data_IF_958935096857
#
_entry.id   IF_958935096857
#
_cell.length_a   1.000
_cell.length_b   1.000
_cell.length_c   1.000
_cell.angle_alpha   90.00
_cell.angle_beta   90.00
_cell.angle_gamma   90.00
#
_symmetry.space_group_name_H-M   'P 1'
#
loop_
_entity.id
_entity.type
_entity.pdbx_description
1 polymer ?
#
# COMPACT_ATOMS: atom_id res chain seq x y z
N UNK A 1 -28.35 25.11 61.07
CA UNK A 1 -29.32 24.26 60.73
C UNK A 1 -28.95 23.68 59.32
N UNK A 2 -28.72 22.41 58.50
CA UNK A 2 -28.41 22.07 57.21
C UNK A 2 -27.22 22.72 56.48
N UNK A 3 -26.29 22.04 56.04
CA UNK A 3 -25.30 22.12 55.46
C UNK A 3 -25.08 21.77 54.09
N UNK A 4 -24.45 22.97 52.89
CA UNK A 4 -24.54 22.73 51.56
C UNK A 4 -23.62 21.38 51.34
N UNK A 5 -23.78 20.85 50.30
CA UNK A 5 -22.83 20.10 49.75
C UNK A 5 -22.58 20.21 48.19
N UNK A 6 -21.23 21.13 47.65
CA UNK A 6 -20.99 21.13 46.14
C UNK A 6 -19.70 20.88 46.08
N UNK A 7 -18.69 19.90 46.04
CA UNK A 7 -17.76 19.54 45.86
C UNK A 7 -16.90 19.73 44.50
N UNK A 8 -15.75 20.27 44.77
CA UNK A 8 -15.04 20.89 43.55
C UNK A 8 -14.16 19.67 44.12
N UNK A 9 -13.91 18.35 42.65
CA UNK A 9 -12.70 17.68 42.61
C UNK A 9 -11.78 18.19 41.56
N UNK A 10 -10.75 18.32 42.54
CA UNK A 10 -9.20 18.63 42.83
C UNK A 10 -8.74 17.66 42.01
N UNK A 11 -7.28 18.05 41.01
CA UNK A 11 -6.79 17.10 40.46
C UNK A 11 -5.68 16.54 41.60
N UNK A 12 -5.70 15.43 41.94
CA UNK A 12 -4.45 14.57 42.63
C UNK A 12 -2.88 13.83 41.58
N UNK A 13 -2.16 14.34 41.36
CA UNK A 13 -1.02 13.52 40.45
C UNK A 13 -0.41 12.87 41.46
N UNK A 14 -0.08 11.77 41.75
CA UNK A 14 1.20 10.79 42.64
C UNK A 14 2.21 10.66 41.63
N UNK A 15 2.82 11.36 41.54
CA UNK A 15 4.56 10.77 41.26
C UNK A 15 5.58 10.14 42.30
N UNK A 16 5.83 8.77 41.77
CA UNK A 16 6.85 7.69 42.66
C UNK A 16 7.75 7.08 41.86
N UNK A 17 8.94 7.91 42.14
CA UNK A 17 10.56 6.96 41.38
C UNK A 17 10.55 6.34 42.56
N UNK A 18 11.58 5.32 42.24
CA UNK A 18 12.16 4.19 42.75
C UNK A 18 13.01 3.43 41.82
N UNK A 19 14.19 3.45 42.37
CA UNK A 19 15.07 2.80 41.27
C UNK A 19 15.29 0.96 41.77
N UNK A 20 15.21 -0.08 41.07
CA UNK A 20 15.68 -1.05 41.10
C UNK A 20 14.30 -2.12 41.50
N UNK A 21 14.12 -3.04 40.51
CA UNK A 21 13.67 -4.77 40.44
C UNK A 21 11.81 -4.77 41.25
N UNK A 22 11.11 -5.03 40.38
CA UNK A 22 10.15 -6.18 40.62
C UNK A 22 9.50 -6.19 41.95
N UNK A 23 7.89 -5.63 41.81
CA UNK A 23 7.28 -6.53 42.96
C UNK A 23 5.60 -5.91 42.28
N UNK A 24 5.22 -6.98 41.72
CA UNK A 24 3.77 -6.71 41.41
C UNK A 24 2.75 -7.18 42.88
N UNK A 25 2.27 -6.02 43.74
CA UNK A 25 1.21 -6.67 44.37
C UNK A 25 0.43 -5.45 45.45
N UNK A 26 -1.46 -5.27 44.68
CA UNK A 26 -1.86 -5.17 45.47
C UNK A 26 -2.12 -3.47 46.71
N UNK A 27 -2.85 -2.49 46.26
CA UNK A 27 -3.35 -1.51 47.19
C UNK A 27 -4.91 -0.78 46.58
N UNK A 28 -5.59 -0.78 46.87
CA UNK A 28 -6.44 -0.97 48.36
C UNK A 28 -7.56 -1.12 48.15
N UNK A 29 -8.32 -1.68 48.88
CA UNK A 29 -9.90 -1.76 48.89
C UNK A 29 -10.17 -0.17 49.65
N UNK A 30 -10.96 0.46 48.51
CA UNK A 30 -11.76 1.79 49.38
C UNK A 30 -13.19 1.88 48.63
N UNK A 31 -14.23 1.36 49.77
CA UNK A 31 -15.49 2.00 49.85
C UNK A 31 -16.53 1.70 48.33
N UNK A 32 -16.79 0.80 48.15
CA UNK A 32 -17.33 0.25 46.53
C UNK A 32 -18.68 0.38 46.98
N UNK A 33 -19.38 1.30 48.10
CA UNK A 33 -20.75 1.11 48.54
C UNK A 33 -21.24 2.35 47.51
N UNK A 34 -20.27 3.24 47.33
CA UNK A 34 -21.02 4.35 46.46
C UNK A 34 -20.76 4.56 44.98
N UNK A 35 -20.59 3.39 43.91
CA UNK A 35 -20.90 2.87 42.93
C UNK A 35 -22.02 2.27 42.49
N UNK A 36 -22.86 3.30 41.63
CA UNK A 36 -23.94 2.59 40.92
C UNK A 36 -23.48 1.65 40.11
N UNK A 37 -24.29 0.46 40.09
CA UNK A 37 -24.45 -0.62 39.32
C UNK A 37 -24.55 -0.19 38.16
N UNK A 38 -23.38 -0.16 37.59
CA UNK A 38 -23.64 0.71 35.81
C UNK A 38 -22.28 1.13 35.91
N UNK A 39 -21.39 1.58 36.30
CA UNK A 39 -19.44 2.39 35.77
C UNK A 39 -18.89 1.22 34.97
N UNK A 40 -19.28 1.12 33.55
CA UNK A 40 -18.38 0.54 32.90
C UNK A 40 -16.95 1.49 32.91
N UNK A 41 -16.09 1.19 33.53
CA UNK A 41 -14.75 1.86 33.48
C UNK A 41 -14.25 1.92 32.25
N UNK A 42 -14.88 2.86 31.54
CA UNK A 42 -13.88 3.47 29.67
C UNK A 42 -12.24 3.60 30.29
N UNK A 43 -11.76 3.00 30.20
CA UNK A 43 -9.87 2.75 29.96
C UNK A 43 -10.21 3.16 28.74
N UNK A 44 -10.02 5.23 28.63
CA UNK A 44 -9.37 5.50 27.52
C UNK A 44 -7.53 4.93 27.41
N UNK A 45 -7.66 4.17 26.21
CA UNK A 45 -6.30 3.44 25.86
C UNK A 45 -5.69 4.92 24.95
N UNK A 46 -4.91 5.43 25.34
CA UNK A 46 -4.18 6.59 24.57
C UNK A 46 -3.38 5.86 22.91
N UNK A 47 -3.83 6.51 22.20
CA UNK A 47 -3.38 5.72 20.63
C UNK A 47 -1.57 6.19 20.72
N UNK A 48 -0.86 5.46 21.26
CA UNK A 48 0.38 5.76 21.34
C UNK A 48 1.62 4.95 22.27
N UNK A 49 1.12 3.97 22.91
CA UNK A 49 1.82 3.65 23.97
C UNK A 49 2.61 2.14 23.53
N UNK A 50 2.21 1.52 21.99
CA UNK A 50 3.05 0.34 22.01
C UNK A 50 4.05 0.76 20.95
N UNK A 51 5.17 -0.56 21.36
CA UNK A 51 6.96 -0.46 20.70
C UNK A 51 6.60 -0.27 19.55
N UNK A 52 7.06 0.71 18.53
CA UNK A 52 7.76 0.78 16.95
C UNK A 52 8.78 0.66 16.62
N UNK A 53 8.96 -0.69 15.72
CA UNK A 53 10.32 -0.77 15.41
C UNK A 53 10.70 -0.11 14.14
N UNK A 54 9.55 0.61 13.55
CA UNK A 54 9.69 0.96 12.10
C UNK A 54 10.04 0.55 11.07
N UNK A 55 9.43 0.01 10.51
CA UNK A 55 8.97 -0.98 9.00
C UNK A 55 7.90 -1.19 8.72
N UNK A 56 7.87 -1.37 7.31
CA UNK A 56 6.94 -1.62 6.28
C UNK A 56 7.34 -2.84 5.92
N UNK A 57 5.95 -3.49 6.33
CA UNK A 57 6.62 -5.11 5.77
C UNK A 57 4.97 -5.59 5.10
N UNK A 58 5.07 -6.75 4.90
CA UNK A 58 3.99 -7.32 4.38
C UNK A 58 4.10 -8.86 4.58
N UNK A 59 2.77 -9.95 4.33
CA UNK A 59 2.70 -11.06 4.56
C UNK A 59 3.18 -11.88 2.97
N UNK A 60 3.74 -12.95 3.36
CA UNK A 60 4.39 -13.43 2.68
C UNK A 60 3.43 -15.10 2.06
N UNK A 61 2.55 -15.53 0.76
CA UNK A 61 2.31 -16.80 0.57
C UNK A 61 3.12 -17.74 0.82
N UNK A 62 2.58 -18.58 1.46
CA UNK A 62 2.99 -19.92 1.88
C UNK A 62 4.15 -20.58 0.76
N UNK A 63 3.50 -20.44 -0.79
CA UNK A 63 4.85 -20.62 -1.83
C UNK A 63 5.76 -20.07 -1.61
N UNK A 64 5.63 -18.77 -1.73
CA UNK A 64 7.09 -17.58 -1.54
C UNK A 64 7.97 -17.81 0.03
N UNK A 65 7.01 -18.03 0.69
CA UNK A 65 8.19 -18.55 1.81
C UNK A 65 8.77 -20.00 1.35
N UNK A 66 8.12 -20.87 1.33
CA UNK A 66 8.81 -22.15 0.54
C UNK A 66 10.04 -21.37 -0.27
N UNK A 67 9.81 -21.21 -1.39
CA UNK A 67 10.82 -20.64 -2.01
C UNK A 67 12.16 -20.02 -1.46
N UNK A 68 11.85 -19.16 -0.26
CA UNK A 68 12.83 -18.44 0.17
C UNK A 68 13.40 -18.86 1.06
N UNK A 69 13.09 -20.24 1.44
CA UNK A 69 13.70 -20.86 2.78
C UNK A 69 13.06 -20.72 4.14
N UNK A 70 11.69 -20.45 4.54
CA UNK A 70 11.15 -19.56 5.35
C UNK A 70 10.51 -20.88 6.05
N UNK A 71 10.80 -20.79 7.33
CA UNK A 71 10.14 -22.28 8.22
C UNK A 71 8.31 -22.19 8.22
N UNK A 72 7.45 -21.05 7.92
CA UNK A 72 6.52 -20.92 8.21
C UNK A 72 6.13 -18.95 7.36
N UNK A 73 5.03 -19.01 7.02
CA UNK A 73 4.65 -17.77 6.08
C UNK A 73 4.12 -16.54 6.97
N UNK A 74 3.96 -16.73 8.69
CA UNK A 74 3.33 -16.52 9.67
C UNK A 74 4.12 -14.86 9.88
N UNK A 75 5.63 -14.71 9.72
CA UNK A 75 6.70 -13.86 9.70
C UNK A 75 6.30 -12.24 9.25
N UNK A 76 7.38 -11.20 9.14
CA UNK A 76 6.30 -10.08 8.21
C UNK A 76 7.83 -9.82 7.19
N UNK A 77 7.71 -9.82 6.32
CA UNK A 77 8.40 -9.45 5.18
C UNK A 77 9.08 -8.11 5.00
N UNK A 78 10.00 -7.63 5.22
CA UNK A 78 10.44 -5.70 5.17
C UNK A 78 10.35 -5.54 3.95
N UNK A 79 9.40 -4.68 3.47
CA UNK A 79 9.30 -3.92 1.92
C UNK A 79 9.77 -2.60 2.22
N UNK A 80 9.99 -1.84 3.48
CA UNK A 80 10.98 -0.38 3.59
C UNK A 80 11.30 -0.33 5.36
N UNK A 81 12.78 0.29 5.48
CA UNK A 81 12.59 0.48 6.76
C UNK A 81 12.55 2.09 6.42
N UNK A 82 11.67 2.19 7.69
CA UNK A 82 11.82 4.18 8.31
C UNK A 82 12.96 4.54 8.88
N UNK A 83 13.14 5.34 7.50
CA UNK A 83 14.60 6.17 8.29
C UNK A 83 14.27 7.26 9.68
N UNK A 84 15.58 7.12 10.56
CA UNK A 84 15.81 7.84 11.55
C UNK A 84 15.07 6.37 12.57
N UNK A 85 14.55 4.87 12.41
CA UNK A 85 13.51 4.09 13.10
C UNK A 85 14.79 3.32 14.21
N UNK A 86 14.01 2.48 14.85
CA UNK A 86 14.85 1.59 15.83
C UNK A 86 15.56 0.43 14.48
N UNK A 87 14.27 0.18 13.68
CA UNK A 87 14.80 -0.99 12.77
C UNK A 87 16.20 -0.57 12.20
N UNK A 88 16.05 0.88 11.64
CA UNK A 88 17.13 1.28 10.82
C UNK A 88 18.74 1.22 11.48
N UNK A 89 18.28 1.67 12.98
CA UNK A 89 19.78 1.48 13.91
C UNK A 89 19.86 0.42 14.19
N UNK A 90 19.39 -0.28 14.17
CA UNK A 90 19.12 -1.61 14.73
C UNK A 90 20.19 -2.36 12.80
N UNK A 91 20.02 -1.83 12.26
CA UNK A 91 20.37 -2.68 10.50
C UNK A 91 19.94 -3.76 9.87
N UNK A 92 18.58 -3.52 10.32
CA UNK A 92 17.48 -4.24 9.31
C UNK A 92 17.42 -3.52 7.69
N UNK A 93 17.08 -4.17 7.15
CA UNK A 93 16.84 -3.90 5.86
C UNK A 93 15.81 -4.37 5.26
N UNK A 94 15.10 -3.80 3.67
CA UNK A 94 14.10 -4.55 2.94
C UNK A 94 14.84 -5.73 2.10
N UNK A 95 13.75 -6.46 2.32
CA UNK A 95 13.78 -7.92 2.30
C UNK A 95 14.24 -9.05 3.25
N UNK A 96 14.38 -8.40 4.51
CA UNK A 96 14.46 -9.13 5.70
C UNK A 96 13.20 -9.75 5.93
N UNK A 97 13.20 -11.19 6.50
CA UNK A 97 11.85 -11.62 6.77
C UNK A 97 12.29 -11.79 8.37
N UNK A 98 11.59 -10.99 9.60
CA UNK A 98 11.25 -10.92 10.73
C UNK A 98 10.51 -12.12 11.35
N UNK A 99 10.51 -13.10 12.17
CA UNK A 99 9.97 -14.16 12.35
C UNK A 99 9.81 -14.11 14.05
N UNK A 100 10.13 -13.10 14.59
CA UNK A 100 10.49 -13.27 16.54
C UNK A 100 10.80 -12.18 16.92
N UNK A 101 10.90 -12.01 18.00
CA UNK A 101 11.29 -10.89 19.07
C UNK A 101 11.60 -11.57 20.47
N UNK A 102 12.46 -11.28 21.23
CA UNK A 102 12.99 -12.37 22.17
C UNK A 102 12.77 -13.84 22.41
N UNK A 103 11.77 -14.27 22.91
CA UNK A 103 11.17 -15.52 22.68
C UNK A 103 10.15 -15.84 22.09
N UNK A 104 9.62 -15.16 21.61
CA UNK A 104 7.95 -14.52 21.03
C UNK A 104 8.43 -15.13 19.61
N UNK A 105 8.03 -15.83 18.64
CA UNK A 105 7.82 -15.99 17.38
C UNK A 105 6.89 -16.49 16.78
N UNK A 106 6.56 -15.71 15.65
CA UNK A 106 5.35 -15.37 14.80
C UNK A 106 4.60 -17.04 14.13
N UNK A 107 3.65 -17.00 14.13
CA UNK A 107 3.30 -18.10 13.89
C UNK A 107 1.33 -18.08 13.46
N UNK A 108 0.38 -19.05 13.10
CA UNK A 108 -0.94 -18.89 12.98
C UNK A 108 -1.30 -18.20 14.11
N UNK A 109 -2.29 -16.65 13.66
CA UNK A 109 -2.68 -16.35 14.92
C UNK A 109 -2.12 -15.45 15.66
N UNK A 110 -0.26 -15.17 15.43
CA UNK A 110 0.42 -14.08 16.20
C UNK A 110 1.15 -13.63 15.18
N UNK A 111 1.17 -12.32 14.67
CA UNK A 111 1.97 -11.43 14.28
C UNK A 111 3.10 -10.93 14.37
N UNK A 112 3.97 -10.07 14.05
CA UNK A 112 5.22 -9.44 14.28
C UNK A 112 4.06 -8.40 15.39
N UNK A 113 3.11 -7.72 14.56
CA UNK A 113 1.91 -6.46 15.42
C UNK A 113 1.64 -6.63 16.98
N UNK A 114 1.45 -7.95 16.44
CA UNK A 114 0.74 -8.60 17.75
C UNK A 114 2.25 -9.12 18.99
N UNK A 115 3.17 -9.42 18.43
CA UNK A 115 4.50 -9.36 19.33
C UNK A 115 4.94 -7.99 20.21
N UNK A 116 4.92 -7.16 19.22
CA UNK A 116 5.43 -6.03 19.91
C UNK A 116 4.55 -5.35 20.29
N UNK A 117 3.31 -5.73 20.71
CA UNK A 117 2.59 -5.13 21.56
C UNK A 117 2.92 -5.53 22.92
N UNK A 118 3.29 -6.62 23.35
CA UNK A 118 3.71 -6.79 24.75
C UNK A 118 4.96 -5.92 24.97
N UNK A 119 5.71 -4.70 24.49
CA UNK A 119 6.98 -4.15 24.55
C UNK A 119 6.20 -2.72 24.45
N UNK A 120 6.92 -2.25 25.99
CA UNK A 120 6.75 -0.40 25.86
C UNK A 120 8.05 0.10 24.60
N UNK A 121 7.82 1.63 24.83
CA UNK A 121 8.60 2.17 23.44
C UNK A 121 10.02 2.25 24.88
N UNK A 122 11.19 2.67 23.95
CA UNK A 122 12.70 2.03 24.75
C UNK A 122 13.06 0.91 25.25
N UNK A 123 12.09 0.28 25.12
CA UNK A 123 12.36 -1.33 25.67
C UNK A 123 13.55 -1.95 24.66
N UNK A 124 14.25 -3.12 25.39
CA UNK A 124 15.10 -3.38 24.34
C UNK A 124 14.87 -4.88 23.98
N UNK A 125 15.22 -4.97 22.97
CA UNK A 125 14.37 -6.45 22.54
C UNK A 125 16.07 -6.95 21.43
N UNK A 126 15.58 -8.60 21.29
CA UNK A 126 16.48 -8.90 20.40
C UNK A 126 15.48 -9.06 19.12
N UNK A 127 15.66 -8.77 17.79
CA UNK A 127 14.65 -9.15 16.33
C UNK A 127 15.45 -10.20 15.95
N UNK A 128 14.61 -11.69 15.86
CA UNK A 128 14.94 -12.90 15.15
C UNK A 128 14.45 -12.66 13.64
N UNK A 129 15.22 -12.30 12.87
CA UNK A 129 15.01 -12.42 11.04
C UNK A 129 16.12 -13.22 10.36
N UNK A 130 15.58 -13.11 8.81
CA UNK A 130 16.47 -14.07 7.59
C UNK A 130 16.44 -13.11 6.92
N UNK A 131 17.93 -13.18 6.78
CA UNK A 131 18.06 -12.43 5.28
C UNK A 131 19.21 -12.95 4.40
N UNK A 132 19.19 -13.03 3.37
CA UNK A 132 20.02 -14.10 2.23
C UNK A 132 19.43 -15.95 2.92
N UNK A 133 18.68 -15.96 3.40
CA UNK A 133 18.65 -17.42 3.47
C UNK A 133 19.07 -17.44 4.79
N UNK A 134 19.88 -16.64 5.46
CA UNK A 134 20.29 -17.03 6.88
C UNK A 134 19.51 -16.09 7.86
N UNK A 135 19.71 -17.26 9.06
CA UNK A 135 18.83 -16.59 10.34
C UNK A 135 19.63 -15.67 11.00
N UNK A 136 19.30 -14.31 11.42
CA UNK A 136 20.21 -13.18 11.97
C UNK A 136 19.50 -13.12 13.45
N UNK A 137 20.10 -12.54 13.88
CA UNK A 137 20.11 -10.98 15.32
C UNK A 137 20.13 -9.76 15.12
N UNK A 138 19.38 -9.27 15.22
CA UNK A 138 19.45 -7.82 15.63
C UNK A 138 19.06 -7.23 17.13
N UNK A 139 20.04 -6.40 18.01
CA UNK A 139 19.44 -6.56 19.20
C UNK A 139 19.05 -4.78 18.73
N UNK A 140 17.75 -4.17 19.69
CA UNK A 140 17.09 -3.13 19.07
C UNK A 140 16.33 -2.22 20.14
N UNK A 141 16.63 -0.80 20.13
CA UNK A 141 15.91 -0.03 21.47
C UNK A 141 14.65 0.01 20.64
N UNK A 142 13.44 0.28 20.87
CA UNK A 142 12.20 0.07 20.35
C UNK A 142 12.05 1.18 20.25
N UNK A 143 11.35 1.94 19.22
CA UNK A 143 11.00 3.46 19.05
C UNK A 143 9.66 3.48 19.67
N UNK A 144 9.20 4.92 19.85
CA UNK A 144 8.19 5.54 19.75
C UNK A 144 7.30 5.45 18.67
N UNK A 145 6.23 5.04 17.89
CA UNK A 145 5.32 6.00 16.60
C UNK A 145 5.54 7.43 16.40
N UNK A 146 6.60 8.07 15.72
CA UNK A 146 6.27 9.29 15.14
C UNK A 146 5.02 9.71 15.20
N UNK A 147 4.44 10.50 15.98
CA UNK A 147 3.05 11.80 15.39
C UNK A 147 2.61 11.89 13.82
N UNK A 148 4.11 12.13 13.34
CA UNK A 148 4.20 12.70 12.11
C UNK A 148 4.50 11.80 10.71
N UNK A 149 3.38 11.82 9.40
CA UNK A 149 3.73 11.13 8.77
C UNK A 149 4.86 11.44 8.32
N UNK A 150 5.44 10.09 7.31
CA UNK A 150 6.86 9.99 6.55
C UNK A 150 6.83 11.68 5.52
N UNK A 151 7.75 12.10 5.15
CA UNK A 151 7.31 12.73 3.71
C UNK A 151 7.57 11.86 2.69
N UNK A 152 6.58 12.23 1.34
CA UNK A 152 5.95 11.69 0.48
C UNK A 152 6.96 12.11 -0.52
N UNK A 153 7.76 11.24 -0.66
CA UNK A 153 8.69 11.80 -2.49
C UNK A 153 7.72 11.83 -3.79
N UNK A 154 7.82 12.76 -4.00
CA UNK A 154 7.38 13.30 -5.00
C UNK A 154 7.90 12.45 -6.61
N UNK A 155 7.32 12.48 -7.62
CA UNK A 155 7.82 11.12 -8.96
C UNK A 155 8.98 11.70 -9.48
N UNK A 156 9.29 12.94 -8.91
CA UNK A 156 10.65 13.02 -10.27
C UNK A 156 11.74 12.64 -9.05
N UNK A 157 11.47 12.24 -8.09
CA UNK A 157 12.42 11.52 -6.62
C UNK A 157 12.01 9.83 -6.69
N UNK A 158 11.30 9.33 -7.24
CA UNK A 158 11.09 8.33 -6.97
C UNK A 158 11.88 7.39 -8.23
N UNK A 159 12.81 6.59 -7.81
CA UNK A 159 13.58 5.30 -8.87
C UNK A 159 12.37 5.26 -9.67
N UNK A 160 12.64 4.88 -11.24
CA UNK A 160 11.94 4.16 -12.07
C UNK A 160 12.79 3.40 -12.83
N UNK A 161 12.50 1.71 -12.68
CA UNK A 161 13.08 1.03 -13.38
C UNK A 161 12.19 1.05 -15.27
N UNK A 162 10.99 1.35 -15.01
CA UNK A 162 10.12 1.44 -16.42
C UNK A 162 10.13 0.23 -16.99
N UNK A 163 9.48 -1.05 -16.15
CA UNK A 163 9.03 -2.05 -16.58
C UNK A 163 7.19 -2.03 -16.08
N UNK A 164 6.50 -3.01 -16.98
CA UNK A 164 5.61 -3.30 -16.49
C UNK A 164 5.38 -5.22 -16.48
N UNK A 165 4.12 -5.53 -16.22
CA UNK A 165 3.58 -6.89 -15.57
C UNK A 165 3.37 -7.54 -17.00
N UNK A 166 4.02 -8.74 -17.97
CA UNK A 166 3.60 -8.96 -18.75
C UNK A 166 2.50 -10.43 -18.29
N UNK A 167 1.09 -10.38 -19.11
CA UNK A 167 0.30 -10.80 -18.86
C UNK A 167 -0.31 -11.80 -17.37
N UNK A 168 -0.33 -12.58 -17.28
CA UNK A 168 -0.68 -13.46 -15.83
C UNK A 168 0.75 -14.19 -15.64
N UNK A 169 1.27 -13.80 -14.32
CA UNK A 169 2.41 -14.57 -13.63
C UNK A 169 1.62 -15.86 -13.11
N UNK A 170 1.95 -17.14 -13.86
CA UNK A 170 1.22 -18.33 -13.76
C UNK A 170 2.44 -18.99 -12.92
N UNK A 171 2.07 -18.59 -11.57
CA UNK A 171 3.40 -19.11 -11.07
C UNK A 171 4.05 -20.63 -11.24
N UNK A 172 5.13 -20.83 -11.38
CA UNK A 172 5.77 -22.32 -11.51
C UNK A 172 7.41 -21.77 -12.41
N UNK A 173 7.26 -20.85 -13.05
CA UNK A 173 8.49 -19.94 -13.38
C UNK A 173 9.16 -19.22 -12.30
N UNK A 174 10.60 -19.00 -12.58
CA UNK A 174 11.43 -18.54 -11.94
C UNK A 174 11.22 -17.31 -12.72
N UNK A 175 11.55 -16.11 -11.81
CA UNK A 175 11.25 -14.89 -11.78
C UNK A 175 10.20 -14.15 -12.50
N UNK A 176 9.83 -12.95 -12.77
CA UNK A 176 8.54 -12.36 -13.25
C UNK A 176 8.39 -11.82 -14.74
N UNK A 177 7.64 -12.04 -15.76
CA UNK A 177 7.77 -11.41 -17.06
C UNK A 177 7.50 -10.36 -16.86
N UNK A 178 8.13 -9.70 -17.79
CA UNK A 178 8.13 -8.08 -17.55
C UNK A 178 8.13 -7.44 -19.32
N UNK A 179 7.15 -6.35 -19.70
CA UNK A 179 7.38 -5.66 -20.64
C UNK A 179 8.19 -4.25 -20.32
N UNK A 180 8.92 -3.67 -21.35
CA UNK A 180 9.29 -2.61 -21.34
C UNK A 180 8.91 -1.15 -22.00
N UNK A 181 9.34 -0.36 -20.93
CA UNK A 181 8.91 1.08 -21.17
C UNK A 181 9.91 2.22 -22.08
N UNK A 182 9.47 2.74 -23.13
CA UNK A 182 10.30 3.23 -23.81
C UNK A 182 11.10 4.44 -23.07
N UNK A 183 12.37 4.99 -23.37
CA UNK A 183 13.40 5.60 -22.66
C UNK A 183 13.47 5.42 -21.23
N UNK A 184 13.34 4.00 -20.83
CA UNK A 184 13.23 3.98 -19.63
C UNK A 184 14.86 3.37 -19.39
N UNK A 185 14.89 3.14 -18.04
CA UNK A 185 16.48 2.74 -17.04
C UNK A 185 16.49 0.81 -17.72
N UNK A 186 15.35 0.68 -17.68
CA UNK A 186 15.32 -1.09 -18.20
C UNK A 186 15.47 -1.31 -19.79
N UNK A 187 14.89 -0.14 -20.67
CA UNK A 187 15.50 -0.27 -22.13
C UNK A 187 16.60 -0.35 -22.56
N UNK A 188 17.48 0.60 -21.07
CA UNK A 188 18.94 1.43 -21.92
C UNK A 188 19.89 0.20 -21.16
N UNK A 189 19.28 -0.59 -20.50
CA UNK A 189 20.30 -2.02 -20.09
C UNK A 189 20.30 -3.34 -20.97
N UNK A 190 18.96 -2.83 -22.36
CA UNK A 190 18.53 -3.85 -22.89
C UNK A 190 17.78 -5.16 -22.24
N UNK A 191 16.96 -4.72 -21.59
CA UNK A 191 15.22 -5.40 -21.35
C UNK A 191 14.79 -5.44 -22.38
N UNK A 192 14.31 -6.43 -22.32
CA UNK A 192 13.16 -6.68 -23.88
C UNK A 192 11.83 -7.33 -22.87
N UNK A 193 10.82 -6.94 -23.82
CA UNK A 193 9.48 -7.41 -23.61
C UNK A 193 9.80 -8.62 -23.80
N UNK A 194 9.13 -9.70 -23.12
CA UNK A 194 8.90 -11.64 -22.39
C UNK A 194 10.46 -11.54 -21.87
N UNK A 195 11.02 -10.90 -21.15
CA UNK A 195 12.14 -11.01 -19.95
C UNK A 195 11.69 -11.66 -18.48
N UNK A 196 12.68 -12.40 -18.24
CA UNK A 196 11.99 -12.90 -16.86
C UNK A 196 13.38 -12.18 -15.60
N UNK A 197 12.50 -11.30 -14.98
CA UNK A 197 13.63 -10.70 -14.07
C UNK A 197 13.47 -11.92 -12.59
N UNK A 198 14.75 -12.22 -12.59
CA UNK A 198 15.26 -12.89 -11.44
C UNK A 198 15.73 -12.48 -10.31
N UNK A 199 16.24 -11.47 -10.45
CA UNK A 199 17.39 -10.91 -9.35
C UNK A 199 17.29 -9.46 -9.57
N UNK A 200 16.78 -8.52 -8.50
CA UNK A 200 17.33 -7.09 -8.27
C UNK A 200 18.69 -7.11 -7.45
N UNK A 201 19.71 -6.52 -7.27
CA UNK A 201 20.69 -5.87 -6.47
C UNK A 201 21.20 -6.93 -5.61
N UNK A 202 20.76 -8.08 -5.84
CA UNK A 202 21.62 -9.58 -5.15
C UNK A 202 20.32 -9.84 -4.45
N UNK A 203 18.79 -9.39 -4.33
CA UNK A 203 17.80 -9.93 -4.09
C UNK A 203 16.60 -11.31 -4.79
N UNK A 204 16.51 -11.74 -4.44
CA UNK A 204 15.38 -12.83 -5.62
C UNK A 204 14.21 -12.13 -5.83
N UNK A 205 13.92 -12.51 -7.16
CA UNK A 205 12.32 -11.89 -7.78
C UNK A 205 11.55 -12.99 -7.31
N UNK A 206 10.83 -12.83 -6.82
CA UNK A 206 9.52 -13.96 -6.85
C UNK A 206 8.28 -13.57 -7.42
N UNK A 207 7.70 -12.97 -7.14
CA UNK A 207 6.56 -11.65 -7.53
C UNK A 207 6.58 -10.77 -8.07
N UNK A 208 6.03 -9.89 -8.85
CA UNK A 208 5.64 -8.71 -8.78
C UNK A 208 6.18 -7.51 -7.53
N UNK A 209 5.71 -7.77 -6.57
CA UNK A 209 5.78 -6.84 -4.94
C UNK A 209 7.76 -7.22 -4.68
N UNK A 210 8.30 -8.22 -5.44
CA UNK A 210 9.64 -7.77 -4.71
C UNK A 210 10.74 -7.03 -5.92
N UNK A 211 9.73 -7.02 -7.66
CA UNK A 211 10.48 -5.98 -8.21
C UNK A 211 9.93 -4.28 -7.18
N UNK A 212 8.84 -3.93 -6.82
CA UNK A 212 8.20 -2.68 -6.17
C UNK A 212 9.13 -2.20 -5.23
N UNK A 213 9.39 -3.75 -4.04
CA UNK A 213 10.07 -3.31 -2.89
C UNK A 213 11.92 -3.15 -3.14
N UNK A 214 12.18 -3.38 -4.67
CA UNK A 214 13.30 -3.39 -4.47
C UNK A 214 13.55 -2.03 -6.07
N UNK A 215 12.90 -1.68 -6.11
CA UNK A 215 12.96 -0.32 -6.87
C UNK A 215 12.70 1.17 -5.64
N UNK A 216 11.60 0.77 -4.44
CA UNK A 216 10.99 1.44 -3.82
C UNK A 216 12.33 2.33 -2.87
N UNK A 217 13.16 1.29 -2.45
CA UNK A 217 14.18 1.63 -1.89
C UNK A 217 15.46 2.18 -2.46
N UNK A 218 15.39 2.41 -3.62
CA UNK A 218 16.69 3.02 -4.04
C UNK A 218 16.66 4.82 -4.02
N UNK A 219 17.34 4.97 -4.73
CA UNK A 219 17.69 6.81 -4.84
C UNK A 219 17.75 6.63 -6.58
N UNK A 220 17.02 7.88 -6.70
CA UNK A 220 18.11 8.09 -8.53
C UNK A 220 19.57 8.72 -8.98
N UNK A 221 19.78 7.76 -10.16
CA UNK A 221 21.21 7.81 -10.13
C UNK A 221 22.26 6.84 -8.87
N UNK A 222 21.07 6.06 -8.29
CA UNK A 222 21.99 4.45 -8.05
C UNK A 222 21.84 3.85 -8.72
N UNK A 223 23.40 3.23 -8.94
CA UNK A 223 23.12 1.85 -10.09
C UNK A 223 22.57 0.75 -9.46
N UNK A 224 21.55 0.42 -10.74
CA UNK A 224 20.76 -0.81 -10.33
C UNK A 224 21.65 -1.83 -10.85
N UNK A 225 21.44 -3.40 -10.87
CA UNK A 225 21.74 -4.33 -11.47
C UNK A 225 20.26 -5.44 -11.09
N UNK A 226 19.93 -5.82 -12.29
CA UNK A 226 19.33 -6.89 -12.99
C UNK A 226 19.93 -7.96 -13.20
N UNK A 227 19.53 -9.22 -13.16
CA UNK A 227 19.87 -10.28 -13.75
C UNK A 227 18.46 -10.99 -13.76
N UNK A 228 18.08 -11.43 -15.18
CA UNK A 228 17.03 -11.80 -16.19
C UNK A 228 17.29 -12.93 -17.17
N UNK A 229 16.14 -13.73 -17.55
CA UNK A 229 16.10 -14.74 -18.34
C UNK A 229 15.93 -14.48 -19.52
N UNK A 230 16.27 -14.40 -20.84
CA UNK A 230 16.14 -14.45 -22.14
C UNK A 230 16.05 -15.81 -23.09
N UNK A 231 15.23 -16.68 -23.60
CA UNK A 231 15.01 -17.25 -24.29
C UNK A 231 15.95 -18.33 -23.54
N UNK A 232 15.79 -18.84 -22.06
CA UNK A 232 16.13 -19.61 -21.56
C UNK A 232 17.68 -19.51 -21.05
N UNK A 233 18.19 -18.62 -21.36
CA UNK A 233 19.57 -17.89 -21.05
C UNK A 233 19.68 -16.88 -19.76
N UNK A 234 20.72 -17.01 -18.86
CA UNK A 234 20.70 -15.78 -17.86
C UNK A 234 21.60 -15.29 -18.31
N UNK A 235 20.72 -13.69 -18.16
CA UNK A 235 21.96 -12.40 -18.97
C UNK A 235 21.80 -11.62 -17.16
N UNK A 236 22.09 -10.28 -17.45
CA UNK A 236 22.83 -9.39 -16.66
C UNK A 236 22.56 -8.02 -16.97
N UNK A 237 22.11 -7.10 -16.03
CA UNK A 237 22.12 -5.33 -17.09
C UNK A 237 22.27 -5.16 -16.06
N UNK A 238 22.72 -3.39 -15.98
CA UNK A 238 23.14 -2.52 -14.86
C UNK A 238 23.42 -1.15 -15.16
N UNK A 239 22.59 0.01 -14.97
CA UNK A 239 22.28 1.16 -14.93
C UNK A 239 22.10 1.81 -14.22
N UNK A 240 22.87 3.11 -13.95
CA UNK A 240 22.36 4.20 -13.42
C UNK A 240 20.40 4.42 -12.85
N UNK A 241 19.62 4.09 -12.30
CA UNK A 241 17.77 4.51 -12.24
C UNK A 241 17.58 5.77 -12.51
N UNK A 242 16.97 6.16 -13.57
CA UNK A 242 15.96 7.14 -13.82
C UNK A 242 15.18 7.04 -12.97
N UNK A 243 14.76 8.54 -12.95
CA UNK A 243 13.57 8.89 -12.18
C UNK A 243 12.14 8.82 -13.08
N UNK A 244 11.47 8.71 -12.73
CA UNK A 244 9.59 8.58 -13.44
C UNK A 244 9.82 9.67 -14.43
N UNK A 245 10.20 10.92 -13.88
CA UNK A 245 10.30 12.16 -14.76
C UNK A 245 10.90 11.95 -15.94
N UNK A 246 12.09 11.39 -15.46
CA UNK A 246 13.77 11.58 -16.34
C UNK A 246 13.27 10.67 -17.78
N UNK A 247 12.22 9.18 -17.52
CA UNK A 247 11.84 8.42 -18.37
C UNK A 247 10.76 9.30 -19.07
N UNK A 248 9.90 9.90 -18.85
CA UNK A 248 9.02 11.04 -19.85
C UNK A 248 9.25 12.07 -20.24
N UNK A 249 10.52 12.12 -19.99
CA UNK A 249 11.50 13.52 -20.66
C UNK A 249 11.89 13.60 -22.20
N UNK A 250 12.12 12.20 -22.87
CA UNK A 250 12.06 11.98 -23.90
C UNK A 250 11.51 11.46 -24.88
N UNK A 251 10.05 10.96 -24.35
CA UNK A 251 8.57 11.20 -25.32
C UNK A 251 8.71 12.93 -25.29
N UNK A 252 9.43 13.26 -26.84
CA UNK A 252 8.68 14.24 -27.50
C UNK A 252 7.56 14.03 -28.21
N UNK A 253 6.41 13.60 -27.53
CA UNK A 253 4.99 14.50 -27.63
C UNK A 253 4.71 15.44 -26.91
N UNK A 254 4.78 16.09 -27.35
CA UNK A 254 4.78 17.49 -27.10
C UNK A 254 2.67 17.44 -27.43
N UNK A 255 2.25 17.27 -25.99
CA UNK A 255 1.07 17.13 -25.88
C UNK A 255 0.46 17.91 -26.41
N UNK A 256 -0.36 18.55 -26.89
CA UNK A 256 -1.18 19.82 -27.49
C UNK A 256 -1.86 20.13 -26.58
N UNK A 257 -1.30 21.22 -26.36
CA UNK A 257 -2.15 22.34 -25.40
C UNK A 257 -3.98 21.65 -25.44
N UNK A 258 -4.91 20.78 -24.77
CA UNK A 258 -5.94 20.80 -25.34
C UNK A 258 -6.82 21.51 -26.00
N UNK A 259 -6.79 21.48 -27.13
CA UNK A 259 -7.62 22.04 -27.89
C UNK A 259 -9.20 22.49 -26.66
N UNK A 260 -9.28 23.39 -26.38
CA UNK A 260 -10.62 23.90 -26.01
C UNK A 260 -12.09 23.13 -26.61
N UNK A 261 -12.69 22.11 -25.48
CA UNK A 261 -12.90 20.72 -26.04
C UNK A 261 -14.20 20.85 -27.15
N UNK A 262 -13.46 20.63 -28.64
CA UNK A 262 -14.34 20.91 -29.23
C UNK A 262 -15.40 19.85 -29.96
N UNK A 263 -15.98 20.41 -30.76
CA UNK A 263 -17.78 20.09 -31.04
C UNK A 263 -17.48 18.13 -31.23
N UNK A 264 -16.25 17.24 -31.66
CA UNK A 264 -16.58 16.04 -31.10
C UNK A 264 -16.39 15.61 -29.51
N UNK A 265 -16.46 16.37 -29.00
CA UNK A 265 -16.21 16.24 -27.24
C UNK A 265 -17.44 15.99 -26.93
N UNK A 266 -17.95 17.58 -27.06
CA UNK A 266 -19.42 18.07 -26.91
C UNK A 266 -20.63 17.01 -27.15
N UNK A 267 -20.21 16.16 -28.47
CA UNK A 267 -20.80 15.76 -29.06
C UNK A 267 -21.21 13.96 -28.33
N UNK A 268 -19.80 13.17 -27.62
CA UNK A 268 -19.51 12.14 -27.37
C UNK A 268 -19.44 12.01 -25.59
N UNK A 269 -19.27 13.25 -25.61
CA UNK A 269 -19.35 13.39 -23.80
C UNK A 269 -20.37 14.21 -23.79
N UNK A 270 -21.68 13.89 -23.39
CA UNK A 270 -22.75 14.45 -22.50
C UNK A 270 -22.35 14.57 -21.38
N UNK A 271 -22.30 15.46 -20.18
CA UNK A 271 -22.29 15.65 -18.75
C UNK A 271 -23.60 14.64 -18.20
N UNK A 272 -24.29 14.83 -18.82
CA UNK A 272 -25.71 13.94 -18.42
C UNK A 272 -25.89 12.79 -18.96
N UNK A 273 -25.25 12.20 -19.82
CA UNK A 273 -25.76 10.62 -20.05
C UNK A 273 -24.77 9.57 -19.25
N UNK A 274 -25.56 8.83 -18.34
CA UNK A 274 -25.18 7.11 -17.77
C UNK A 274 -24.27 7.33 -18.18
N UNK A 275 -23.10 6.73 -17.30
CA UNK A 275 -22.38 5.74 -18.18
C UNK A 275 -22.70 4.32 -18.58
N UNK A 276 -22.87 4.22 -19.70
CA UNK A 276 -23.52 2.86 -20.48
C UNK A 276 -23.71 2.05 -19.07
N UNK A 277 -24.75 1.51 -18.88
CA UNK A 277 -25.30 0.67 -17.85
C UNK A 277 -25.16 -0.81 -18.42
N UNK A 278 -24.66 -1.71 -18.22
CA UNK A 278 -24.32 -3.42 -18.34
C UNK A 278 -23.62 -2.84 -20.23
N UNK A 279 -22.52 -3.17 -20.27
CA UNK A 279 -21.57 -3.65 -21.75
C UNK A 279 -22.24 -4.89 -20.79
N UNK A 280 -22.76 -6.16 -21.45
CA UNK A 280 -23.35 -7.48 -21.65
C UNK A 280 -21.66 -7.90 -22.77
N UNK A 281 -20.40 -8.46 -22.65
CA UNK A 281 -19.99 -9.46 -22.79
C UNK A 281 -19.93 -10.52 -23.06
N UNK A 282 -19.97 -11.71 -23.69
CA UNK A 282 -20.23 -12.89 -23.24
C UNK A 282 -19.11 -13.71 -22.36
N UNK A 283 -19.82 -13.43 -21.16
CA UNK A 283 -19.11 -13.90 -19.50
C UNK A 283 -18.70 -13.08 -18.96
N UNK A 284 -18.91 -11.94 -19.11
CA UNK A 284 -18.61 -11.13 -18.09
C UNK A 284 -19.41 -9.67 -18.26
N UNK A 285 -20.03 -9.40 -16.99
CA UNK A 285 -21.15 -7.97 -16.79
C UNK A 285 -20.28 -7.18 -15.85
N UNK A 286 -19.74 -6.14 -15.93
CA UNK A 286 -19.41 -4.59 -15.56
C UNK A 286 -20.75 -3.71 -15.40
N UNK A 287 -21.25 -3.75 -14.15
CA UNK A 287 -21.94 -2.40 -14.16
C UNK A 287 -20.93 -1.43 -13.60
N UNK A 288 -21.26 -0.10 -13.39
CA UNK A 288 -20.80 1.07 -13.38
C UNK A 288 -21.92 1.79 -12.47
N UNK A 289 -21.91 2.56 -11.02
CA UNK A 289 -22.87 3.18 -10.43
C UNK A 289 -22.39 4.53 -9.74
N UNK A 290 -22.71 5.36 -9.37
CA UNK A 290 -22.25 6.62 -8.46
C UNK A 290 -22.71 5.82 -6.91
N UNK A 291 -21.12 5.89 -6.30
CA UNK A 291 -21.47 5.33 -4.79
C UNK A 291 -22.11 6.52 -3.97
N UNK A 292 -23.02 5.90 -3.17
CA UNK A 292 -23.63 6.76 -2.05
C UNK A 292 -22.71 6.69 -0.89
N UNK A 293 -23.99 7.95 -0.25
CA UNK A 293 -22.95 8.06 1.38
C UNK A 293 -22.83 7.23 1.82
N UNK A 294 -23.99 6.22 2.26
CA UNK A 294 -24.30 4.98 2.93
C UNK A 294 -23.45 4.03 2.72
N UNK A 295 -23.40 3.60 1.48
CA UNK A 295 -22.06 3.01 0.84
C UNK A 295 -20.59 3.55 1.40
N UNK A 296 -20.05 4.53 0.96
CA UNK A 296 -18.64 5.01 1.27
C UNK A 296 -18.73 4.88 3.01
N UNK A 297 -19.44 5.42 3.84
CA UNK A 297 -19.69 4.86 4.92
C UNK A 297 -19.22 3.63 5.82
N UNK A 298 -19.81 2.20 4.96
CA UNK A 298 -19.26 1.48 5.08
C UNK A 298 -17.95 0.62 4.73
N UNK A 299 -17.34 1.85 3.89
CA UNK A 299 -16.28 1.10 3.05
C UNK A 299 -14.98 1.58 4.29
N UNK A 300 -14.37 0.69 4.70
CA UNK A 300 -12.84 0.96 5.80
C UNK A 300 -13.76 1.28 7.24
N UNK A 301 -14.89 0.38 7.81
CA UNK A 301 -14.85 0.11 9.23
C UNK A 301 -13.74 -0.03 10.01
N UNK A 302 -12.39 -0.32 9.41
CA UNK A 302 -11.40 -1.07 10.19
C UNK A 302 -10.26 -0.13 9.54
N UNK A 303 -9.86 1.18 10.30
CA UNK A 303 -8.72 1.85 10.44
C UNK A 303 -7.72 1.86 8.79
N UNK A 304 -8.90 2.36 8.41
CA UNK A 304 -8.34 2.45 6.85
C UNK A 304 -8.23 3.58 6.13
N UNK A 305 -7.79 4.48 4.90
CA UNK A 305 -7.76 5.49 3.93
C UNK A 305 -9.59 5.32 3.64
N UNK A 306 -10.75 5.69 4.43
CA UNK A 306 -11.86 5.74 3.55
C UNK A 306 -12.05 6.16 2.19
N UNK A 307 -12.72 5.96 1.13
CA UNK A 307 -13.09 6.66 -0.16
C UNK A 307 -14.62 7.08 0.47
N UNK A 308 -14.51 8.73 -0.04
CA UNK A 308 -15.91 9.42 0.17
C UNK A 308 -16.68 9.36 -0.98
N UNK A 309 -17.77 9.73 -0.69
CA UNK A 309 -18.82 9.43 -1.74
C UNK A 309 -19.15 10.75 -3.08
N UNK A 310 -17.72 11.66 -2.85
CA UNK A 310 -17.51 12.53 -3.69
C UNK A 310 -18.06 12.37 -5.40
N UNK A 311 -18.83 13.23 -6.02
CA UNK A 311 -18.67 13.49 -7.18
C UNK A 311 -18.82 14.70 -7.96
N UNK A 312 -17.90 15.57 -7.61
CA UNK A 312 -17.51 17.08 -8.01
C UNK A 312 -16.38 16.98 -8.73
N UNK A 313 -15.91 16.15 -10.04
CA UNK A 313 -15.09 16.12 -10.76
C UNK A 313 -16.18 16.75 -11.78
N UNK A 314 -15.76 17.56 -12.44
CA UNK A 314 -16.68 18.09 -14.11
C UNK A 314 -16.04 17.33 -14.94
N UNK A 315 -16.79 17.04 -15.71
CA UNK A 315 -16.54 16.06 -17.43
C UNK A 315 -16.29 15.23 -17.24
N UNK A 316 -15.72 14.25 -16.45
CA UNK A 316 -15.27 13.04 -16.15
C UNK A 316 -16.33 12.51 -17.38
N UNK A 317 -15.69 11.38 -18.03
CA UNK A 317 -15.90 10.43 -19.01
C UNK A 317 -15.77 8.93 -18.74
N UNK A 318 -16.38 8.75 -17.75
CA UNK A 318 -15.66 6.92 -17.59
C UNK A 318 -16.45 6.30 -18.09
N UNK A 319 -15.95 5.10 -19.29
CA UNK A 319 -16.27 4.46 -19.90
C UNK A 319 -15.80 3.15 -18.94
N UNK A 320 -16.25 1.88 -18.98
CA UNK A 320 -16.17 0.88 -18.84
C UNK A 320 -16.54 -0.48 -19.71
N UNK A 321 -15.43 -1.15 -19.84
CA UNK A 321 -15.77 -1.99 -21.03
C UNK A 321 -14.71 -3.38 -20.98
N UNK A 322 -15.15 -4.91 -21.38
CA UNK A 322 -14.74 -6.03 -21.22
C UNK A 322 -14.40 -6.14 -22.63
N UNK A 323 -12.88 -6.55 -23.04
CA UNK A 323 -13.23 -7.09 -24.29
C UNK A 323 -13.02 -8.66 -24.12
N UNK A 324 -13.16 -9.12 -25.23
CA UNK A 324 -13.91 -10.68 -25.07
C UNK A 324 -12.70 -11.63 -24.96
N UNK A 325 -11.10 -10.66 -24.82
CA UNK A 325 -10.04 -11.81 -25.10
C UNK A 325 -9.03 -11.40 -23.85
N UNK A 326 -9.54 -10.66 -22.84
CA UNK A 326 -8.61 -9.89 -22.18
C UNK A 326 -8.93 -10.19 -20.56
N UNK A 327 -10.31 -10.08 -20.59
CA UNK A 327 -10.66 -9.95 -18.93
C UNK A 327 -10.36 -8.82 -17.87
N UNK A 328 -9.79 -8.01 -18.70
CA UNK A 328 -9.91 -5.87 -17.97
C UNK A 328 -10.05 -5.42 -18.19
N UNK A 329 -10.81 -4.21 -16.78
CA UNK A 329 -11.47 -3.29 -16.91
C UNK A 329 -10.45 -1.95 -17.58
N UNK A 330 -11.12 -1.33 -18.30
CA UNK A 330 -10.69 -0.56 -19.30
C UNK A 330 -11.25 1.11 -18.74
N UNK A 331 -10.65 1.48 -18.16
CA UNK A 331 -10.60 2.49 -17.54
C UNK A 331 -10.24 3.80 -18.40
N UNK A 332 -11.08 4.93 -19.21
CA UNK A 332 -10.97 5.74 -19.81
C UNK A 332 -11.31 7.12 -18.77
N UNK A 333 -10.45 8.27 -18.75
CA UNK A 333 -11.27 9.26 -17.62
C UNK A 333 -10.26 10.59 -18.65
N UNK A 334 -11.18 12.18 -18.93
CA UNK A 334 -10.57 12.84 -19.23
C UNK A 334 -10.68 14.01 -17.65
N UNK A 335 -9.34 14.82 -17.95
CA UNK A 335 -9.59 15.93 -16.40
C UNK A 335 -8.66 16.89 -17.61
N UNK A 336 -9.87 18.32 -17.32
CA UNK A 336 -9.53 19.35 -18.16
C UNK A 336 -8.48 20.06 -17.07
N UNK A 337 -8.36 20.03 -15.97
CA UNK A 337 -7.53 20.84 -15.47
C UNK A 337 -6.27 20.22 -14.81
N UNK A 338 -5.32 20.94 -14.95
CA UNK A 338 -4.59 20.15 -14.57
C UNK A 338 -4.05 20.54 -12.99
N UNK A 339 -4.11 19.13 -12.34
CA UNK A 339 -3.74 19.18 -10.78
C UNK A 339 -3.26 17.40 -10.23
N UNK A 340 -2.77 17.50 -9.16
CA UNK A 340 -2.40 16.38 -8.38
C UNK A 340 -3.68 15.46 -8.59
N UNK A 341 -3.33 14.28 -9.04
CA UNK A 341 -4.17 13.29 -9.77
C UNK A 341 -4.12 12.12 -9.65
N UNK A 342 -4.72 11.13 -8.49
CA UNK A 342 -4.95 9.60 -8.25
C UNK A 342 -5.96 9.09 -8.50
N UNK A 343 -5.44 7.73 -8.82
CA UNK A 343 -6.70 6.56 -9.07
C UNK A 343 -6.59 5.47 -8.30
N UNK A 344 -7.90 5.03 -7.51
CA UNK A 344 -7.44 3.91 -6.07
C UNK A 344 -8.85 3.25 -6.61
N UNK A 345 -8.62 1.77 -6.48
CA UNK A 345 -9.68 0.95 -6.63
C UNK A 345 -9.77 -0.28 -5.42
N UNK A 346 -11.10 -0.05 -4.72
CA UNK A 346 -10.55 -0.95 -3.43
C UNK A 346 -11.83 -2.25 -4.08
N UNK A 347 -11.22 -3.22 -3.02
CA UNK A 347 -12.71 -4.14 -3.25
C UNK A 347 -13.76 -4.13 -2.42
N UNK A 348 -14.70 -4.99 -2.40
CA UNK A 348 -16.08 -4.45 -1.32
C UNK A 348 -15.07 -4.67 0.25
N UNK A 349 -14.67 -5.30 0.64
CA UNK A 349 -14.12 -4.95 2.13
C UNK A 349 -13.42 -3.08 2.53
N UNK A 350 -13.27 -2.81 1.54
CA UNK A 350 -12.37 -1.44 1.54
C UNK A 350 -10.57 -2.19 1.10
N UNK A 351 -9.99 -2.98 0.91
CA UNK A 351 -9.09 -3.32 0.87
C UNK A 351 -8.84 -2.70 -0.45
N UNK A 352 -7.54 -1.89 -0.59
CA UNK A 352 -6.93 -1.32 -1.60
C UNK A 352 -6.47 -2.38 -2.82
N UNK A 353 -6.73 -2.57 -3.82
CA UNK A 353 -6.63 -3.75 -4.89
C UNK A 353 -5.70 -2.72 -6.00
N UNK A 354 -5.78 -1.59 -6.62
CA UNK A 354 -5.13 -1.07 -7.59
C UNK A 354 -5.42 0.54 -7.40
N UNK A 355 -4.06 0.96 -7.37
CA UNK A 355 -3.24 2.47 -7.28
C UNK A 355 -3.02 3.10 -8.07
N UNK A 356 -3.15 4.21 -9.02
CA UNK A 356 -1.94 4.94 -9.71
C UNK A 356 -2.31 6.09 -9.09
N UNK A 357 -1.34 6.85 -9.61
CA UNK A 357 -0.28 8.40 -8.92
C UNK A 357 -0.17 8.88 -10.29
N UNK A 358 -0.97 10.10 -11.34
CA UNK A 358 -1.23 10.42 -12.27
C UNK A 358 0.35 12.06 -11.75
N UNK A 359 0.20 11.88 -10.79
CA UNK A 359 0.79 13.42 -10.30
C UNK A 359 -0.44 15.09 -10.92
N UNK A 360 0.50 15.93 -11.46
CA UNK A 360 0.18 16.79 -11.81
C UNK A 360 -0.27 16.71 -13.33
N UNK A 361 -1.66 16.00 -13.58
CA UNK A 361 -2.44 15.96 -15.04
C UNK A 361 -3.54 16.38 -15.20
N UNK A 362 -3.69 16.54 -16.52
CA UNK A 362 -5.07 17.09 -17.28
C UNK A 362 -4.87 16.48 -18.54
N UNK A 363 -6.01 16.37 -19.17
CA UNK A 363 -5.92 15.66 -20.32
C UNK A 363 -6.45 13.93 -20.13
N UNK A 364 -6.33 13.18 -21.60
CA UNK A 364 -7.14 12.11 -21.41
C UNK A 364 -5.98 10.43 -20.67
N UNK A 365 -6.85 10.01 -19.88
CA UNK A 365 -6.42 9.28 -19.27
C UNK A 365 -6.99 7.57 -19.93
N UNK A 366 -5.84 6.91 -20.01
CA UNK A 366 -6.51 5.86 -20.14
C UNK A 366 -5.73 4.16 -20.08
N UNK A 367 -6.32 3.46 -19.33
CA UNK A 367 -5.43 2.27 -18.88
C UNK A 367 -6.54 1.11 -18.70
N UNK A 368 -5.47 -0.11 -18.70
CA UNK A 368 -6.08 -1.32 -18.41
C UNK A 368 -6.21 -2.38 -16.82
N UNK A 369 -7.17 -2.60 -16.33
CA UNK A 369 -7.02 -2.95 -14.87
C UNK A 369 -7.29 -4.12 -14.53
N UNK A 370 -6.85 -5.68 -14.52
CA UNK A 370 -7.38 -6.76 -14.25
C UNK A 370 -7.26 -6.73 -12.70
N UNK A 371 -8.56 -6.33 -12.27
CA UNK A 371 -9.50 -5.87 -11.02
C UNK A 371 -10.11 -7.74 -11.06
N UNK A 372 -10.30 -8.29 -11.60
CA UNK A 372 -10.99 -9.95 -12.04
C UNK A 372 -10.08 -11.13 -10.98
N UNK A 373 -8.72 -10.81 -11.20
CA UNK A 373 -7.90 -11.73 -9.78
C UNK A 373 -7.84 -11.69 -8.73
N UNK A 374 -8.68 -10.54 -8.15
CA UNK A 374 -9.51 -10.35 -6.91
C UNK A 374 -11.02 -10.84 -6.44
N UNK A 375 -11.38 -11.30 -7.37
CA UNK A 375 -13.02 -12.54 -7.75
C UNK A 375 -14.17 -11.77 -8.10
N UNK A 376 -14.82 -12.07 -8.86
CA UNK A 376 -16.00 -11.15 -8.62
C UNK A 376 -17.00 -10.68 -7.49
N UNK A 377 -17.34 -9.30 -7.38
CA UNK A 377 -18.25 -8.98 -6.59
C UNK A 377 -18.12 -7.37 -6.49
N UNK A 378 -18.28 -6.82 -5.57
CA UNK A 378 -18.37 -5.23 -5.42
C UNK A 378 -16.55 -4.93 -5.62
N UNK A 379 -16.64 -3.56 -6.25
CA UNK A 379 -15.35 -2.77 -6.17
C UNK A 379 -15.76 -1.20 -6.35
N UNK A 380 -14.75 -0.48 -6.00
CA UNK A 380 -15.27 0.98 -5.74
C UNK A 380 -13.95 1.76 -6.10
N UNK A 381 -13.87 2.51 -7.41
CA UNK A 381 -13.33 3.10 -7.70
C UNK A 381 -13.23 5.05 -7.47
N UNK A 382 -12.15 5.61 -6.77
CA UNK A 382 -11.80 6.85 -6.89
C UNK A 382 -10.97 7.62 -7.77
N UNK A 383 -11.50 8.74 -8.48
CA UNK A 383 -10.00 9.62 -9.07
C UNK A 383 -10.64 10.71 -8.49
N UNK A 384 -9.54 11.38 -7.54
CA UNK A 384 -8.67 12.26 -7.17
C UNK A 384 -8.51 13.57 -7.54
N UNK A 385 -8.66 14.58 -8.38
CA UNK A 385 -7.90 15.62 -8.39
C UNK A 385 -7.89 16.84 -7.74
N UNK A 386 -6.53 17.56 -7.10
CA UNK A 386 -6.74 18.28 -6.22
C UNK A 386 -7.81 17.57 -4.82
N UNK A 387 -9.12 18.51 -4.47
CA UNK A 387 -9.95 19.11 -3.70
C UNK A 387 -11.28 18.04 -4.57
N UNK A 388 -11.04 18.01 -5.76
CA UNK A 388 -12.40 17.48 -6.26
C UNK A 388 -12.21 15.80 -6.54
N UNK A 389 -12.96 14.70 -6.49
CA UNK A 389 -13.19 13.53 -6.62
C UNK A 389 -14.68 12.94 -6.91
N UNK A 390 -14.43 11.43 -8.25
CA UNK A 390 -15.56 11.01 -8.28
C UNK A 390 -15.23 9.71 -8.11
N UNK A 391 -16.32 9.14 -7.08
CA UNK A 391 -16.28 7.87 -6.47
C UNK A 391 -17.67 7.23 -7.30
N UNK A 392 -16.88 6.02 -7.98
CA UNK A 392 -17.98 4.42 -8.30
C UNK A 392 -18.20 3.19 -7.80
N UNK A 393 -19.26 2.72 -8.17
CA UNK A 393 -19.16 1.25 -7.30
C UNK A 393 -19.22 0.63 -8.46
N UNK A 394 -18.24 -0.30 -8.83
CA UNK A 394 -18.16 -1.43 -9.59
C UNK A 394 -18.84 -2.75 -9.64
N UNK A 395 -19.39 -3.08 -10.32
CA UNK A 395 -20.23 -4.56 -9.77
C UNK A 395 -19.33 -5.46 -11.16
N UNK A 396 -18.39 -6.57 -10.56
CA UNK A 396 -18.27 -7.32 -11.69
C UNK A 396 -19.01 -8.57 -11.33
N UNK A 397 -19.49 -9.00 -12.17
CA UNK A 397 -20.01 -10.83 -12.49
C UNK A 397 -19.59 -11.57 -13.52
N UNK A 398 -19.46 -12.79 -13.25
CA UNK A 398 -18.96 -13.46 -14.04
C UNK A 398 -19.70 -14.05 -14.94
N UNK A 399 -19.04 -15.30 -16.26
CA UNK A 399 -20.64 -15.58 -16.88
C UNK A 399 -21.52 -16.64 -15.22
#
# INVERSE_FOLDING_TARGET
MKTDMKYICTSLAILAFTANGWLIQQAAAQDTSKLSAGAKAYFWVEEGEYAFLGIYSEQVSKDKAKKLGFDNQYGSYVSRVVNNSAAERAGLQAFDYIFGVDEYRTAEGQDLTQILRRYAPNQRAVIHFIRQREKRKANVVLGRRPSEGQPQRSECERAFLGVSPEGLDVGGLEGVAITTISNSTAESMGLKDGDRITSINGHDIIDWRDIAIAIDNMEVGQTIEVKYQRDGKSRKGSRPIKSHCETKAESQWEVPVAPEPGDWFNRHFKSDEKAPSGIKGPGLSIKAENLTKEEASRIGQSNKPGIGAENNLPHTGLTFYSDNSSNKLHIKCYLPETADTGLRIFNASGRLVYHYSLGQFSGLFSDEVDILQNGDGIYYLEIRQGKRAVSKKITVSGP
#
